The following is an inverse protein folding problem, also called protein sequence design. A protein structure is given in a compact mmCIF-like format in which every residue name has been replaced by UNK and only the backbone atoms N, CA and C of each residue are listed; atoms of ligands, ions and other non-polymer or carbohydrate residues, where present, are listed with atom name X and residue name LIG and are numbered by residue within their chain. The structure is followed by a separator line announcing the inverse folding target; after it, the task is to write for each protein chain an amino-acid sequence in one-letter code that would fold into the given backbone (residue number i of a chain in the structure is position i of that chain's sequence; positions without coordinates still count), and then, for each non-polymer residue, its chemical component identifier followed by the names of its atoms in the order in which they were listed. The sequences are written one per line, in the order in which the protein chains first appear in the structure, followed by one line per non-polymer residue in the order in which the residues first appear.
data_IF_683207779324
#
_entry.id   IF_683207779324
#
_cell.length_a   1.000
_cell.length_b   1.000
_cell.length_c   1.000
_cell.angle_alpha   90.00
_cell.angle_beta   90.00
_cell.angle_gamma   90.00
#
_symmetry.space_group_name_H-M   'P 1'
#
loop_
_entity.id
_entity.type
_entity.pdbx_description
1 polymer ?
#
# COMPACT_ATOMS: atom_id res chain seq x y z
N UNK A 1 5.06 0.03 -10.12
CA UNK A 1 5.41 -1.42 -9.48
C UNK A 1 6.91 -1.87 -10.23
N UNK A 2 7.26 -0.92 -11.29
CA UNK A 2 8.47 -0.86 -12.26
C UNK A 2 9.89 -0.78 -11.88
N UNK A 3 9.95 0.14 -10.83
CA UNK A 3 11.15 1.25 -10.46
C UNK A 3 12.18 0.51 -10.25
N UNK A 4 12.04 -1.21 -9.50
CA UNK A 4 13.08 -1.81 -9.20
C UNK A 4 13.59 -2.55 -10.09
N UNK A 5 12.71 -3.06 -11.39
CA UNK A 5 12.92 -3.35 -12.87
C UNK A 5 13.81 -2.49 -13.60
N UNK A 6 13.41 -0.92 -13.45
CA UNK A 6 13.90 -0.17 -14.01
C UNK A 6 15.31 0.08 -14.09
N UNK A 7 15.68 -0.12 -12.88
CA UNK A 7 16.92 0.17 -12.37
C UNK A 7 18.21 -0.78 -12.99
N UNK A 8 17.64 -1.89 -12.61
CA UNK A 8 18.16 -3.18 -12.81
C UNK A 8 18.65 -3.50 -14.46
N UNK A 9 17.53 -3.43 -15.15
CA UNK A 9 17.57 -2.73 -16.89
C UNK A 9 18.55 -1.77 -16.89
N UNK A 10 18.54 -0.52 -16.26
CA UNK A 10 19.31 0.56 -16.52
C UNK A 10 20.64 -0.09 -15.82
N UNK A 11 21.17 -0.97 -15.14
CA UNK A 11 22.75 -1.28 -14.93
C UNK A 11 23.01 -0.03 -13.16
N UNK A 12 21.78 -0.20 -13.14
CA UNK A 12 22.26 0.91 -11.71
C UNK A 12 22.63 -0.15 -10.61
N UNK A 13 23.67 0.15 -9.42
CA UNK A 13 24.40 -0.53 -8.77
C UNK A 13 24.47 0.06 -7.64
N UNK A 14 24.78 -0.72 -6.17
CA UNK A 14 24.48 -0.21 -4.92
C UNK A 14 23.62 -0.53 -4.07
N UNK A 15 23.34 0.34 -3.25
CA UNK A 15 22.22 0.41 -2.37
C UNK A 15 21.10 1.82 -2.74
N UNK A 16 19.97 1.30 -2.68
CA UNK A 16 19.13 2.24 -2.83
C UNK A 16 17.76 1.61 -2.08
N UNK A 17 17.08 2.69 -1.64
CA UNK A 17 16.21 3.02 -0.88
C UNK A 17 14.60 3.12 -1.41
N UNK A 18 13.81 2.41 -1.81
CA UNK A 18 12.72 2.27 -2.60
C UNK A 18 11.34 2.25 -1.81
N UNK A 19 11.28 3.59 -1.18
CA UNK A 19 9.94 4.02 -1.04
C UNK A 19 9.52 5.08 -1.30
N UNK A 20 8.08 4.96 -0.85
CA UNK A 20 7.29 6.29 -1.61
C UNK A 20 7.39 7.26 -0.96
N UNK A 21 7.50 8.63 -1.89
CA UNK A 21 8.03 9.36 -1.03
C UNK A 21 6.72 10.10 0.10
N UNK A 22 7.39 11.15 0.91
CA UNK A 22 6.30 11.26 2.41
C UNK A 22 6.70 10.17 3.57
N UNK A 23 5.89 11.16 4.11
CA UNK A 23 5.79 9.98 6.16
C UNK A 23 5.02 10.50 6.95
N UNK A 24 4.17 9.63 7.12
CA UNK A 24 3.24 9.01 8.06
C UNK A 24 3.45 8.73 9.43
N UNK A 25 2.84 8.66 10.59
CA UNK A 25 2.59 7.97 11.43
C UNK A 25 1.78 6.78 11.31
N UNK A 26 1.38 5.78 12.19
CA UNK A 26 0.35 4.74 11.08
C UNK A 26 -0.94 4.98 11.26
N UNK A 27 -1.32 5.88 12.31
CA UNK A 27 -2.58 6.77 12.37
C UNK A 27 -3.08 6.86 11.32
N UNK A 28 -2.25 8.25 10.72
CA UNK A 28 -2.21 8.88 9.57
C UNK A 28 -2.53 8.30 8.50
N UNK A 29 -1.59 7.20 8.13
CA UNK A 29 -1.55 5.86 6.82
C UNK A 29 -3.24 5.35 7.19
N UNK A 30 -3.41 5.27 8.66
CA UNK A 30 -4.94 4.37 8.56
C UNK A 30 -6.31 5.25 7.80
N UNK A 31 -5.87 6.47 8.16
CA UNK A 31 -7.35 7.38 7.54
C UNK A 31 -6.77 7.52 6.45
N UNK A 32 -5.89 7.99 5.57
CA UNK A 32 -5.51 7.91 4.29
C UNK A 32 -6.30 6.80 3.64
N UNK A 33 -5.90 5.73 4.24
CA UNK A 33 -6.10 4.32 3.46
C UNK A 33 -8.03 4.02 3.37
N UNK A 34 -8.54 4.42 4.79
CA UNK A 34 -10.44 4.81 4.54
C UNK A 34 -10.89 5.66 4.03
N UNK A 35 -10.19 7.17 4.11
CA UNK A 35 -10.15 8.07 2.59
C UNK A 35 -10.87 7.33 1.31
N UNK A 36 -9.61 7.02 1.13
CA UNK A 36 -9.96 6.03 0.09
C UNK A 36 -10.80 4.81 -0.47
N UNK A 37 -10.86 4.63 0.49
CA UNK A 37 -11.89 3.45 0.81
C UNK A 37 -13.47 3.64 0.82
N UNK A 38 -13.40 5.24 0.67
CA UNK A 38 -15.00 5.89 1.22
C UNK A 38 -15.26 5.50 2.78
N UNK A 39 -14.51 5.23 3.60
CA UNK A 39 -14.93 4.85 4.51
C UNK A 39 -14.89 5.88 6.13
N UNK A 40 -15.59 5.58 7.18
CA UNK A 40 -15.25 6.50 7.87
C UNK A 40 -14.39 6.87 8.82
N UNK A 41 -13.23 7.85 8.81
CA UNK A 41 -12.31 8.28 8.90
C UNK A 41 -12.25 8.19 10.71
N UNK A 42 -13.29 8.80 11.27
CA UNK A 42 -13.97 8.96 12.84
C UNK A 42 -13.61 7.64 13.69
N UNK A 43 -13.70 6.14 12.69
CA UNK A 43 -13.08 5.11 13.59
C UNK A 43 -11.82 4.92 13.50
N UNK A 44 -10.94 6.06 12.96
CA UNK A 44 -9.72 5.33 13.15
C UNK A 44 -9.12 5.88 14.77
N UNK A 45 -9.12 5.31 15.82
CA UNK A 45 -8.56 6.02 17.13
C UNK A 45 -6.92 5.72 17.23
N UNK A 46 -6.62 6.60 17.00
CA UNK A 46 -5.07 6.81 17.38
C UNK A 46 -4.53 6.31 18.38
N UNK A 47 -3.19 5.65 18.61
CA UNK A 47 -3.23 5.04 20.28
C UNK A 47 -1.03 4.93 20.20
N UNK A 48 -0.81 5.76 21.84
CA UNK A 48 0.30 5.37 21.36
C UNK A 48 0.75 3.98 21.17
N UNK A 49 2.10 4.14 20.17
CA UNK A 49 2.74 2.27 19.94
C UNK A 49 2.94 1.37 20.97
N UNK A 50 3.68 2.10 21.96
CA UNK A 50 3.80 0.77 23.48
C UNK A 50 2.31 0.13 23.69
N UNK A 51 1.24 0.89 23.66
CA UNK A 51 0.01 0.24 24.01
C UNK A 51 -0.19 -0.74 23.44
N UNK A 52 0.44 -0.99 22.30
CA UNK A 52 -0.03 -1.98 21.06
C UNK A 52 0.67 -3.44 21.51
N UNK A 53 1.53 -3.26 22.50
CA UNK A 53 1.89 -4.87 22.97
C UNK A 53 3.19 -5.41 21.78
N UNK A 54 3.64 -4.94 21.22
CA UNK A 54 4.42 -5.36 20.15
C UNK A 54 5.70 -6.15 20.91
N UNK A 55 5.53 -7.50 20.44
CA UNK A 55 6.92 -8.11 20.77
C UNK A 55 8.57 -7.58 20.30
N UNK A 56 8.45 -6.89 19.27
CA UNK A 56 9.23 -6.28 18.73
C UNK A 56 9.40 -4.88 19.02
N UNK A 57 10.97 -4.05 19.26
CA UNK A 57 10.89 -2.61 19.46
C UNK A 57 10.92 -2.49 17.84
N UNK A 58 9.93 -1.34 17.96
CA UNK A 58 9.61 -0.13 16.95
C UNK A 58 10.27 0.54 16.50
N UNK A 59 11.49 1.26 15.90
CA UNK A 59 11.69 3.01 15.64
C UNK A 59 10.72 3.79 15.99
N UNK A 60 10.69 4.97 16.22
CA UNK A 60 10.21 5.75 16.64
C UNK A 60 9.72 6.51 15.13
N UNK A 61 11.00 6.72 14.23
CA UNK A 61 10.85 6.71 12.83
C UNK A 61 11.75 6.03 11.93
N UNK A 62 10.98 6.01 10.97
CA UNK A 62 11.47 4.76 9.54
C UNK A 62 11.10 5.11 8.56
N UNK A 63 11.21 6.59 8.24
CA UNK A 63 10.89 7.39 7.18
C UNK A 63 12.36 6.80 6.20
N UNK A 64 12.10 6.47 4.74
CA UNK A 64 13.29 6.44 4.22
C UNK A 64 13.50 7.41 2.97
N UNK A 65 14.73 8.03 2.71
CA UNK A 65 15.09 9.02 1.55
C UNK A 65 16.24 8.27 1.10
N UNK A 66 15.93 8.22 -0.68
CA UNK A 66 17.03 7.85 -1.39
C UNK A 66 18.52 8.87 -1.38
N UNK A 67 19.18 8.09 -1.47
CA UNK A 67 20.76 9.55 -1.63
C UNK A 67 20.76 9.73 -3.08
N UNK A 68 20.78 8.54 -3.93
CA UNK A 68 20.37 8.47 -5.33
C UNK A 68 19.16 8.90 -6.29
N UNK A 69 18.49 9.19 -5.98
CA UNK A 69 17.27 9.89 -6.29
C UNK A 69 15.74 9.66 -6.15
N UNK A 70 14.94 10.67 -6.05
CA UNK A 70 13.53 10.45 -5.41
C UNK A 70 12.43 9.74 -6.92
N UNK A 71 12.82 8.78 -7.08
CA UNK A 71 12.14 8.22 -8.08
C UNK A 71 11.01 7.20 -8.40
N UNK A 72 10.49 7.43 -6.66
CA UNK A 72 9.55 6.59 -6.64
C UNK A 72 8.07 7.69 -6.20
N UNK A 73 6.66 7.00 -6.81
CA UNK A 73 5.56 8.38 -6.72
C UNK A 73 5.63 8.70 -4.59
N UNK A 74 4.53 9.97 -4.39
CA UNK A 74 4.33 10.18 -3.50
C UNK A 74 3.45 8.79 -2.57
N UNK A 75 3.27 9.08 -1.79
CA UNK A 75 2.45 8.14 -0.40
C UNK A 75 1.01 8.00 -1.32
N UNK A 76 0.46 9.23 -0.92
CA UNK A 76 -0.57 9.03 -1.57
C UNK A 76 -1.55 8.59 -2.85
N UNK A 77 -0.40 8.90 -4.15
CA UNK A 77 -0.24 8.32 -5.22
C UNK A 77 -0.59 6.97 -5.44
N UNK A 78 0.82 6.24 -4.48
CA UNK A 78 1.13 5.24 -4.28
C UNK A 78 -0.38 4.25 -3.73
N UNK A 79 -1.07 4.84 -2.76
CA UNK A 79 -2.33 4.34 -1.82
C UNK A 79 -3.78 4.36 -2.81
N UNK A 80 -3.58 5.59 -3.13
CA UNK A 80 -4.99 5.67 -4.41
C UNK A 80 -4.99 4.26 -5.63
N UNK A 81 -3.63 4.32 -6.27
CA UNK A 81 -3.90 3.85 -7.12
C UNK A 81 -4.12 1.63 -6.37
N UNK A 82 -3.48 1.39 -5.46
CA UNK A 82 -3.15 0.23 -4.62
C UNK A 82 -4.98 -0.33 -4.42
N UNK A 83 -5.46 0.94 -4.01
CA UNK A 83 -7.16 0.67 -3.35
C UNK A 83 -7.90 0.51 -4.93
N UNK A 84 -7.56 1.20 -5.91
CA UNK A 84 -8.13 1.25 -6.97
C UNK A 84 -8.13 -0.13 -7.90
N UNK A 85 -6.87 -0.77 -7.45
CA UNK A 85 -6.30 -2.52 -8.11
C UNK A 85 -7.54 -3.11 -7.50
N UNK A 86 -7.02 -2.96 -5.83
CA UNK A 86 -7.95 -3.84 -4.83
C UNK A 86 -9.54 -3.79 -4.77
N UNK A 87 -9.61 -2.89 -5.28
CA UNK A 87 -11.29 -2.77 -5.69
C UNK A 87 -11.63 -3.70 -7.11
N UNK A 88 -10.92 -3.12 -7.66
CA UNK A 88 -11.28 -3.95 -9.34
C UNK A 88 -10.85 -5.35 -9.19
N UNK A 89 -10.04 -5.75 -8.71
CA UNK A 89 -9.67 -7.52 -8.15
C UNK A 89 -11.31 -7.80 -7.43
N UNK A 90 -11.49 -7.44 -6.23
CA UNK A 90 -12.46 -7.90 -5.69
C UNK A 90 -13.88 -7.51 -6.22
N UNK A 91 -14.21 -6.79 -7.43
CA UNK A 91 -15.55 -6.77 -7.84
C UNK A 91 -15.90 -7.56 -8.64
N UNK A 92 -13.96 -7.95 -9.30
CA UNK A 92 -13.88 -8.96 -10.42
C UNK A 92 -14.21 -10.23 -9.50
N UNK A 93 -13.64 -10.70 -8.61
CA UNK A 93 -14.14 -12.00 -7.94
C UNK A 93 -15.22 -12.07 -7.92
N UNK A 94 -16.22 -11.22 -7.08
CA UNK A 94 -17.80 -11.41 -7.12
C UNK A 94 -18.46 -11.65 -8.14
N UNK A 95 -18.31 -10.52 -9.53
CA UNK A 95 -18.78 -11.15 -10.48
C UNK A 95 -18.60 -12.60 -11.35
N UNK A 96 -17.07 -13.36 -10.86
CA UNK A 96 -16.78 -14.69 -11.41
C UNK A 96 -17.93 -15.64 -10.10
N UNK A 97 -18.31 -15.47 -9.37
CA UNK A 97 -19.25 -16.20 -8.14
C UNK A 97 -20.62 -16.10 -8.45
N UNK A 98 -20.77 -14.95 -9.13
CA UNK A 98 -22.45 -14.80 -9.68
C UNK A 98 -22.14 -15.47 -11.10
N UNK A 99 -21.51 -16.31 -11.43
CA UNK A 99 -22.21 -17.06 -13.14
C UNK A 99 -22.47 -18.32 -13.25
N UNK A 100 -23.66 -18.34 -13.18
CA UNK A 100 -24.28 -19.66 -12.90
C UNK A 100 -23.34 -20.72 -14.34
N UNK A 101 -23.11 -22.22 -13.08
CA UNK A 101 -22.51 -23.03 -13.59
C UNK A 101 -23.50 -23.92 -14.51
N UNK A 102 -22.92 -23.59 -16.32
CA UNK A 102 -23.60 -24.53 -17.01
C UNK A 102 -23.19 -26.05 -17.05
N UNK A 103 -24.39 -26.71 -16.67
CA UNK A 103 -24.39 -27.97 -16.64
C UNK A 103 -24.46 -28.65 -17.84
N UNK A 104 -23.06 -28.68 -18.87
CA UNK A 104 -23.13 -29.73 -19.99
C UNK A 104 -23.93 -31.32 -19.62
N UNK A 105 -25.47 -30.94 -20.05
CA UNK A 105 -25.77 -32.31 -19.92
C UNK A 105 -25.02 -32.88 -21.20
N UNK A 106 -24.57 -34.32 -21.12
CA UNK A 106 -24.38 -35.11 -22.19
C UNK A 106 -25.56 -36.70 -22.42
#
# INVERSE_FOLDING_TARGET
VHVALDLLIDGENGIWHLANQGSASWSQLACMAAEAARLDTRLVLPAPGAALGQRAKRPSFSALGSARGQIMPTLESGLERYMFEAVSETAGALRVADQPVEESAT
#
